data_IF_505316566941
#
_entry.id   IF_505316566941
#
_cell.length_a   1.000
_cell.length_b   1.000
_cell.length_c   1.000
_cell.angle_alpha   90.00
_cell.angle_beta   90.00
_cell.angle_gamma   90.00
#
_symmetry.space_group_name_H-M   'P 1'
#
loop_
_entity.id
_entity.type
_entity.pdbx_description
1 polymer ?
#
# COMPACT_ATOMS: atom_id res chain seq x y z
N UNK A 1 7.36 7.52 -14.96
CA UNK A 1 8.47 7.49 -14.02
C UNK A 1 9.37 8.58 -13.82
N UNK A 2 9.34 9.53 -14.97
CA UNK A 2 9.65 11.34 -14.78
C UNK A 2 9.13 11.47 -13.59
N UNK A 3 8.03 11.86 -13.95
CA UNK A 3 7.56 12.47 -12.41
C UNK A 3 7.49 12.03 -11.23
N UNK A 4 7.70 11.21 -10.37
CA UNK A 4 8.51 10.36 -9.92
C UNK A 4 10.48 10.65 -9.17
N UNK A 5 10.90 10.79 -10.17
CA UNK A 5 11.91 11.25 -10.04
C UNK A 5 12.24 12.59 -10.11
N UNK A 6 11.48 13.70 -10.78
CA UNK A 6 11.26 15.00 -10.41
C UNK A 6 10.86 15.37 -8.82
N UNK A 7 9.78 14.57 -8.51
CA UNK A 7 9.36 14.78 -6.89
C UNK A 7 10.00 14.71 -6.11
N UNK A 8 11.62 14.15 -5.95
CA UNK A 8 12.63 14.41 -4.98
C UNK A 8 12.79 12.29 -5.00
N UNK A 9 13.90 12.26 -3.90
CA UNK A 9 14.31 10.88 -3.84
C UNK A 9 13.07 9.71 -3.81
N UNK A 10 13.56 8.59 -3.82
CA UNK A 10 12.63 7.70 -3.91
C UNK A 10 12.23 7.38 -2.81
N UNK A 11 10.73 6.82 -2.80
CA UNK A 11 9.88 6.55 -1.33
C UNK A 11 11.28 5.13 -0.18
N UNK A 12 11.59 5.73 0.81
CA UNK A 12 12.25 4.27 1.54
C UNK A 12 10.70 3.57 1.95
N UNK A 13 12.19 2.46 2.70
CA UNK A 13 11.08 1.07 3.35
C UNK A 13 10.25 1.82 4.48
N UNK A 14 8.58 1.94 4.11
CA UNK A 14 7.70 2.47 5.20
C UNK A 14 7.26 3.76 5.00
N UNK A 15 7.35 4.14 4.12
CA UNK A 15 7.73 5.58 3.16
C UNK A 15 6.78 5.73 2.19
N UNK A 16 5.69 6.60 1.81
CA UNK A 16 4.84 6.58 0.76
C UNK A 16 4.52 7.83 0.12
N UNK A 17 4.30 8.01 -0.80
CA UNK A 17 4.53 9.32 -2.10
C UNK A 17 3.32 9.37 -2.98
N UNK A 18 2.30 10.48 -2.76
CA UNK A 18 0.76 10.29 -3.66
C UNK A 18 1.20 11.35 -4.83
N UNK A 19 0.75 10.90 -5.68
CA UNK A 19 0.48 11.61 -7.18
C UNK A 19 -1.02 11.51 -7.38
N UNK A 20 -1.87 12.48 -8.08
CA UNK A 20 -3.02 12.94 -8.04
C UNK A 20 -3.15 13.32 -9.07
N UNK A 21 -4.66 12.37 -10.18
CA UNK A 21 -4.32 13.16 -11.54
C UNK A 21 -3.38 12.40 -12.31
N UNK A 22 -3.00 11.29 -12.27
CA UNK A 22 -1.51 11.14 -13.07
C UNK A 22 -2.60 9.99 -14.70
N UNK A 23 -3.49 10.01 -14.50
CA UNK A 23 -4.62 9.04 -15.29
C UNK A 23 -5.57 9.63 -15.19
N UNK A 24 -7.12 9.28 -15.65
CA UNK A 24 -8.36 9.57 -15.48
C UNK A 24 -8.92 8.22 -14.70
N UNK A 25 -8.31 6.89 -14.64
CA UNK A 25 -9.41 6.20 -13.70
C UNK A 25 -9.15 6.01 -12.36
N UNK A 26 -8.07 6.13 -12.36
CA UNK A 26 -7.17 6.78 -10.32
C UNK A 26 -6.77 8.29 -10.17
N UNK A 27 -7.75 8.66 -9.66
CA UNK A 27 -7.78 10.12 -9.03
C UNK A 27 -6.40 10.50 -8.01
N UNK A 28 -6.03 9.07 -7.49
CA UNK A 28 -4.31 9.25 -6.58
C UNK A 28 -3.78 8.22 -6.37
N UNK A 29 -2.61 7.78 -6.41
CA UNK A 29 -1.83 6.67 -6.62
C UNK A 29 -1.04 6.97 -5.66
N UNK A 30 -0.56 6.00 -4.90
CA UNK A 30 0.30 5.84 -3.75
C UNK A 30 1.28 5.38 -4.46
N UNK A 31 2.66 5.59 -4.45
CA UNK A 31 3.69 5.03 -4.78
C UNK A 31 4.61 4.70 -3.28
N UNK A 32 4.93 3.60 -2.88
CA UNK A 32 5.19 2.99 -1.82
C UNK A 32 6.51 2.25 -1.69
N UNK A 33 7.27 2.87 -0.80
CA UNK A 33 9.00 2.13 -0.90
C UNK A 33 8.80 0.53 -0.37
N UNK A 34 9.52 -0.39 -1.05
CA UNK A 34 9.47 -2.10 -0.14
C UNK A 34 10.66 -1.70 0.48
N UNK A 35 12.04 -1.01 -0.20
CA UNK A 35 13.32 -1.12 0.61
C UNK A 35 14.01 -1.55 -0.46
N UNK A 36 14.83 -2.49 0.26
CA UNK A 36 16.32 -3.46 -0.62
C UNK A 36 15.88 -4.25 -1.54
N UNK A 37 15.84 -4.39 -2.82
CA UNK A 37 15.69 -5.64 -3.58
C UNK A 37 16.31 -6.82 -3.49
N UNK A 38 17.53 -6.61 -2.12
CA UNK A 38 17.82 -8.00 -1.59
C UNK A 38 17.51 -8.48 -0.26
N UNK A 39 15.93 -8.48 0.21
CA UNK A 39 15.46 -9.34 0.78
C UNK A 39 15.12 -10.29 0.58
N UNK A 40 15.09 -11.14 2.00
CA UNK A 40 14.80 -12.56 1.87
C UNK A 40 14.77 -13.18 3.15
N UNK A 41 14.69 -14.73 3.79
CA UNK A 41 14.74 -14.99 4.67
C UNK A 41 16.30 -14.39 5.73
N UNK A 42 15.75 -13.98 7.05
CA UNK A 42 16.36 -13.61 7.65
C UNK A 42 16.20 -14.62 9.06
N UNK A 43 17.52 -15.34 9.37
CA UNK A 43 17.36 -15.82 10.47
C UNK A 43 17.77 -15.70 11.77
N UNK A 44 18.19 -14.37 12.08
CA UNK A 44 18.18 -13.72 13.13
C UNK A 44 16.40 -13.45 13.69
N UNK A 45 16.09 -12.67 12.94
CA UNK A 45 14.28 -12.42 13.43
C UNK A 45 13.53 -13.82 12.83
N UNK A 46 13.89 -14.73 12.35
CA UNK A 46 13.44 -16.25 11.74
C UNK A 46 12.21 -16.13 11.16
N UNK A 47 12.27 -15.03 10.11
CA UNK A 47 11.08 -14.41 9.15
C UNK A 47 11.58 -14.00 7.78
N UNK A 48 10.66 -13.83 7.04
CA UNK A 48 10.87 -13.31 5.32
C UNK A 48 10.44 -11.69 5.24
N UNK A 49 12.15 -11.39 5.09
CA UNK A 49 11.91 -9.82 5.04
C UNK A 49 11.05 -9.18 3.86
N UNK A 50 11.43 -10.02 2.79
CA UNK A 50 10.81 -9.64 1.92
C UNK A 50 9.22 -9.21 1.66
N UNK A 51 8.33 -10.55 2.55
CA UNK A 51 7.30 -10.52 2.43
C UNK A 51 7.01 -9.60 3.88
N UNK A 52 7.65 -9.34 4.70
CA UNK A 52 7.36 -7.92 5.52
C UNK A 52 7.38 -7.05 5.07
N UNK A 53 8.29 -6.28 3.99
CA UNK A 53 8.47 -5.30 3.54
C UNK A 53 7.36 -5.25 2.32
N UNK A 54 6.51 -5.86 1.70
CA UNK A 54 4.91 -6.21 1.36
C UNK A 54 4.36 -5.66 2.07
N UNK A 55 4.06 -6.29 3.24
CA UNK A 55 2.82 -5.88 4.12
C UNK A 55 3.45 -4.12 4.87
N UNK A 56 4.39 -3.89 4.91
CA UNK A 56 4.47 -2.45 5.68
C UNK A 56 3.99 -1.40 4.45
N UNK A 57 4.70 -2.13 2.92
CA UNK A 57 4.29 -1.43 2.10
C UNK A 57 3.06 -0.80 1.45
N UNK A 58 2.41 -1.80 1.71
CA UNK A 58 0.86 -2.14 0.89
C UNK A 58 -0.07 -1.68 2.16
N UNK A 59 0.37 -2.01 3.85
CA UNK A 59 -0.46 -1.10 4.95
C UNK A 59 -0.20 0.49 4.74
N UNK A 60 1.15 1.35 4.31
CA UNK A 60 1.19 2.59 3.94
C UNK A 60 0.66 3.23 3.22
N UNK A 61 0.51 3.17 2.04
CA UNK A 61 -0.13 3.16 0.85
C UNK A 61 -1.61 3.18 0.93
N UNK A 62 -2.27 2.23 1.96
CA UNK A 62 -3.45 2.34 1.93
C UNK A 62 -3.70 3.67 3.17
N UNK A 63 -3.32 3.14 4.39
CA UNK A 63 -3.09 4.49 5.17
C UNK A 63 -3.29 5.71 4.46
N UNK A 64 -2.20 6.51 3.77
CA UNK A 64 -2.36 7.37 3.04
C UNK A 64 -3.40 7.98 2.12
N UNK A 65 -4.01 6.99 1.74
CA UNK A 65 -4.82 6.99 0.53
C UNK A 65 -6.18 6.85 1.42
N UNK A 66 -6.56 6.58 2.52
CA UNK A 66 -7.54 6.48 3.69
C UNK A 66 -7.89 7.77 4.00
N UNK A 67 -6.49 8.46 4.77
CA UNK A 67 -6.60 9.83 4.87
C UNK A 67 -7.57 10.74 3.91
N UNK A 68 -7.17 10.38 3.13
CA UNK A 68 -8.54 11.28 1.76
C UNK A 68 -9.66 10.96 1.59
N UNK A 69 -10.25 9.74 2.12
CA UNK A 69 -11.42 8.92 2.06
C UNK A 69 -11.69 8.47 0.54
N UNK A 70 -11.09 7.96 0.05
CA UNK A 70 -11.38 7.03 -0.88
C UNK A 70 -11.79 6.05 -1.19
N UNK A 71 -13.27 5.82 -1.81
CA UNK A 71 -13.89 5.25 -1.67
C UNK A 71 -13.24 3.88 -1.70
N UNK A 72 -12.74 3.76 -2.71
CA UNK A 72 -12.03 1.94 -3.34
C UNK A 72 -10.65 2.34 -3.35
N UNK A 73 -9.73 1.25 -3.08
CA UNK A 73 -8.75 1.50 -3.05
C UNK A 73 -8.14 0.03 -4.16
N UNK A 74 -7.21 -0.14 -5.04
CA UNK A 74 -6.96 -0.98 -5.76
C UNK A 74 -5.25 -1.12 -5.33
N UNK A 75 -4.95 -2.19 -5.16
CA UNK A 75 -3.52 -2.73 -4.47
C UNK A 75 -2.93 -3.55 -5.17
N UNK A 76 -1.62 -3.47 -5.54
CA UNK A 76 -0.55 -4.29 -6.82
C UNK A 76 -0.24 -5.71 -5.69
N UNK A 77 0.19 -6.42 -6.28
CA UNK A 77 0.67 -7.67 -5.20
C UNK A 77 2.35 -7.47 -4.95
N UNK A 78 3.01 -6.60 -5.50
CA UNK A 78 4.11 -6.60 -5.22
C UNK A 78 4.88 -7.77 -5.47
N UNK A 79 4.51 -8.31 -5.54
CA UNK A 79 5.32 -9.82 -6.59
C UNK A 79 5.01 -10.88 -5.42
N UNK A 80 4.11 -10.61 -4.40
CA UNK A 80 3.41 -11.38 -3.38
C UNK A 80 2.16 -11.13 -3.07
N UNK A 81 0.67 -11.57 -3.59
CA UNK A 81 -0.27 -10.92 -3.89
C UNK A 81 -1.00 -11.02 -2.05
N UNK A 82 -0.68 -12.14 -1.45
CA UNK A 82 -1.13 -12.79 -0.21
C UNK A 82 -0.70 -11.69 1.16
N UNK A 83 0.85 -11.14 1.07
CA UNK A 83 1.40 -10.08 1.53
C UNK A 83 0.64 -8.76 1.08
N UNK A 84 0.50 -8.59 0.64
CA UNK A 84 -0.10 -7.28 0.03
C UNK A 84 -1.61 -7.15 0.37
N UNK A 85 -1.76 -8.22 0.42
CA UNK A 85 -3.18 -8.58 0.87
C UNK A 85 -3.37 -8.33 2.42
N UNK A 86 -2.76 -9.13 3.10
CA UNK A 86 -2.61 -9.16 4.76
C UNK A 86 -2.32 -7.59 4.80
N UNK A 87 -0.77 -6.83 4.45
CA UNK A 87 -1.03 -5.36 5.01
C UNK A 87 -1.98 -4.58 4.74
N UNK A 88 -2.64 -4.74 3.72
CA UNK A 88 -3.84 -3.34 3.16
C UNK A 88 -4.72 -3.84 3.92
N UNK A 89 -5.15 -5.12 4.36
CA UNK A 89 -6.56 -5.36 5.09
C UNK A 89 -6.31 -4.50 6.71
N UNK A 90 -5.11 -5.89 7.25
CA UNK A 90 -4.07 -5.60 8.56
C UNK A 90 -4.36 -3.57 8.99
N UNK A 91 -3.86 -3.46 8.03
CA UNK A 91 -3.19 -1.86 8.34
C UNK A 91 -4.07 -0.77 8.17
N UNK A 92 -5.29 -1.24 7.58
CA UNK A 92 -6.53 -0.74 7.86
C UNK A 92 -7.52 -1.06 8.70
N UNK A 93 -7.33 -1.74 9.33
CA UNK A 93 -8.46 -2.59 10.16
C UNK A 93 -8.60 -1.73 11.80
N UNK A 94 -9.38 -1.26 11.94
CA UNK A 94 -9.82 -0.62 13.65
C UNK A 94 -11.22 -1.29 14.21
N UNK A 95 -11.11 -1.38 15.20
CA UNK A 95 -12.37 -1.36 15.73
C UNK A 95 -13.29 -0.34 16.31
N UNK A 96 -14.23 -0.17 15.68
CA UNK A 96 -15.08 1.18 15.62
C UNK A 96 -16.49 1.06 16.44
N UNK A 97 -16.92 -0.22 16.95
CA UNK A 97 -18.06 -0.59 17.95
C UNK A 97 -18.80 0.23 18.43
N UNK A 98 -17.93 0.91 19.23
CA UNK A 98 -18.16 1.44 20.40
C UNK A 98 -17.24 3.04 20.36
N UNK A 99 -17.25 3.02 19.27
CA UNK A 99 -16.81 4.68 18.56
C UNK A 99 -18.41 5.30 18.24
N UNK A 100 -18.38 6.96 18.27
CA UNK A 100 -19.61 7.78 17.68
C UNK A 100 -19.30 7.74 16.15
N UNK A 101 -20.06 7.86 15.62
CA UNK A 101 -20.84 7.41 14.32
C UNK A 101 -20.30 8.90 13.37
N UNK A 102 -19.76 10.26 14.06
CA UNK A 102 -19.13 10.87 13.66
C UNK A 102 -17.71 10.77 13.61
N UNK A 103 -17.14 10.80 14.93
CA UNK A 103 -15.55 9.89 14.74
C UNK A 103 -14.96 8.93 14.49
N UNK A 104 -15.80 7.97 13.56
CA UNK A 104 -15.75 6.51 12.96
C UNK A 104 -14.64 7.34 11.61
N UNK A 105 -14.08 6.20 11.33
CA UNK A 105 -12.51 6.29 10.47
C UNK A 105 -13.12 5.68 9.46
N UNK A 106 -13.46 6.20 8.30
CA UNK A 106 -13.40 5.57 6.86
C UNK A 106 -13.09 4.14 6.49
N UNK A 107 -13.10 3.36 6.23
CA UNK A 107 -12.92 1.91 6.00
C UNK A 107 -13.22 1.88 4.19
N UNK A 108 -11.57 2.11 3.22
CA UNK A 108 -12.02 1.64 2.13
C UNK A 108 -12.05 0.13 1.44
N UNK A 109 -12.97 0.45 0.66
CA UNK A 109 -13.06 -1.36 -0.08
C UNK A 109 -11.22 -1.46 -0.83
N UNK A 110 -11.20 -2.43 -0.47
CA UNK A 110 -9.36 -2.90 -1.04
C UNK A 110 -10.18 -4.01 -1.93
N UNK A 111 -8.80 -4.03 -3.49
CA UNK A 111 -9.53 -4.88 -4.32
C UNK A 111 -8.21 -5.14 -4.69
N UNK A 112 -7.29 -6.27 -4.94
CA UNK A 112 -6.46 -6.98 -6.21
C UNK A 112 -6.19 -5.73 -7.95
N UNK A 113 -5.65 -4.98 -7.56
CA UNK A 113 -5.02 -4.46 -9.44
C UNK A 113 -5.00 -5.23 -9.84
N UNK A 114 -5.21 -6.19 -10.68
CA UNK A 114 -4.94 -6.86 -11.92
C UNK A 114 -5.17 -6.59 -13.00
N UNK A 115 -4.02 -6.64 -14.01
CA UNK A 115 -4.05 -5.84 -15.41
C UNK A 115 -3.51 -7.11 -16.41
N UNK A 116 -4.78 -8.01 -17.10
CA UNK A 116 -4.09 -9.45 -17.69
C UNK A 116 -3.46 -9.10 -18.69
N UNK A 117 -3.21 -8.14 -19.05
CA UNK A 117 -2.06 -7.64 -20.02
C UNK A 117 -0.31 -7.61 -19.45
N UNK A 118 -0.29 -7.65 -18.22
CA UNK A 118 0.67 -7.77 -17.27
C UNK A 118 1.32 -9.21 -17.02
N UNK A 119 2.62 -9.90 -17.18
CA UNK A 119 2.91 -11.24 -16.98
C UNK A 119 2.97 -11.71 -15.42
N UNK A 120 2.91 -12.41 -14.96
CA UNK A 120 2.92 -12.72 -13.37
C UNK A 120 4.45 -12.69 -12.74
#
# INVERSE_FOLDING_TARGET
>A
MDMLRIAGPMPRRGEARLFFNLEPTYSVVAVCGLGSDCLGYDPVEKMDLSKEAIRLASATGCQELQKLKTSRIYVEDFGHAESAAEGAHLGLWVNQEMRAVERRQFIPQLQLYYEPSLPC
#
